data_IF_845518106422
#
_entry.id   IF_845518106422
#
_cell.length_a   1.000
_cell.length_b   1.000
_cell.length_c   1.000
_cell.angle_alpha   90.00
_cell.angle_beta   90.00
_cell.angle_gamma   90.00
#
_symmetry.space_group_name_H-M   'P 1'
#
loop_
_entity.id
_entity.type
_entity.pdbx_description
1 polymer ?
#
# COMPACT_ATOMS: atom_id res chain seq x y z
N UNK A 1 -5.37 -23.66 26.00
CA UNK A 1 -6.76 -23.05 25.41
C UNK A 1 -6.29 -21.59 24.94
N UNK A 2 -5.29 -20.91 25.10
CA UNK A 2 -5.16 -19.97 24.12
C UNK A 2 -5.06 -19.95 22.68
N UNK A 3 -3.96 -21.33 22.21
CA UNK A 3 -3.12 -21.64 21.20
C UNK A 3 -4.47 -21.60 20.29
N UNK A 4 -5.46 -22.47 20.44
CA UNK A 4 -6.72 -23.12 19.92
C UNK A 4 -7.32 -21.49 19.31
N UNK A 5 -7.16 -20.36 19.93
CA UNK A 5 -7.85 -18.96 19.33
C UNK A 5 -6.88 -18.38 18.17
N UNK A 6 -5.72 -18.26 18.37
CA UNK A 6 -4.57 -17.72 17.80
C UNK A 6 -5.19 -18.40 15.77
N UNK A 7 -5.30 -19.80 16.32
CA UNK A 7 -5.59 -20.28 14.72
C UNK A 7 -6.76 -19.97 13.88
N UNK A 8 -7.90 -19.56 14.79
CA UNK A 8 -9.31 -20.06 14.56
C UNK A 8 -9.81 -18.34 14.14
N UNK A 9 -9.21 -17.60 14.05
CA UNK A 9 -8.98 -16.35 12.92
C UNK A 9 -9.56 -15.29 13.94
N UNK A 10 -9.05 -15.26 15.14
CA UNK A 10 -9.06 -13.94 15.72
C UNK A 10 -7.16 -13.55 15.75
N UNK A 11 -7.41 -13.05 14.62
CA UNK A 11 -5.69 -12.16 14.55
C UNK A 11 -5.70 -10.63 15.18
N UNK A 12 -5.47 -11.24 16.84
CA UNK A 12 -5.27 -9.83 17.46
C UNK A 12 -4.09 -8.85 17.21
N UNK A 13 -3.63 -7.74 17.71
CA UNK A 13 -2.60 -6.90 17.56
C UNK A 13 -1.03 -7.92 17.76
N UNK A 14 -1.19 -8.35 18.73
CA UNK A 14 -0.18 -9.41 19.36
C UNK A 14 0.60 -10.11 18.09
N UNK A 15 -0.15 -10.93 17.16
CA UNK A 15 -0.26 -11.64 16.25
C UNK A 15 0.67 -10.90 15.19
N UNK A 16 -0.24 -10.01 15.09
CA UNK A 16 0.12 -9.05 13.65
C UNK A 16 1.82 -8.19 14.16
N UNK A 17 2.41 -8.00 15.24
CA UNK A 17 3.19 -7.93 16.07
C UNK A 17 4.04 -8.47 15.72
N UNK A 18 3.80 -10.17 16.29
CA UNK A 18 4.84 -11.08 15.94
C UNK A 18 5.29 -11.43 14.35
N UNK A 19 4.29 -11.52 13.49
CA UNK A 19 4.24 -11.48 12.10
C UNK A 19 5.48 -10.73 11.41
N UNK A 20 5.50 -9.30 12.23
CA UNK A 20 6.44 -8.40 11.75
C UNK A 20 7.33 -8.41 12.02
N UNK A 21 7.74 -8.94 13.40
CA UNK A 21 9.06 -8.98 13.99
C UNK A 21 9.74 -10.48 13.22
N UNK A 22 8.88 -11.51 12.80
CA UNK A 22 9.37 -12.54 11.74
C UNK A 22 9.91 -11.73 10.48
N UNK A 23 9.05 -10.99 9.68
CA UNK A 23 9.41 -10.22 8.56
C UNK A 23 10.57 -9.54 8.52
N UNK A 24 10.56 -8.93 9.81
CA UNK A 24 11.57 -7.53 9.90
C UNK A 24 12.87 -8.55 10.21
N UNK A 25 13.42 -9.90 10.70
CA UNK A 25 14.00 -10.73 10.95
C UNK A 25 14.73 -11.28 9.38
N UNK A 26 14.06 -12.11 8.88
CA UNK A 26 13.89 -11.98 7.43
C UNK A 26 14.23 -11.36 6.51
N UNK A 27 13.78 -10.53 6.52
CA UNK A 27 14.02 -9.14 5.30
C UNK A 27 14.93 -7.93 5.76
N UNK A 28 14.79 -7.58 6.98
CA UNK A 28 15.17 -6.74 7.84
C UNK A 28 14.80 -5.61 8.02
N UNK A 29 14.74 -4.44 8.43
CA UNK A 29 14.20 -3.17 9.27
C UNK A 29 14.26 -2.02 7.86
N UNK A 30 15.09 -1.83 6.90
CA UNK A 30 15.46 -1.57 6.30
C UNK A 30 14.35 -1.65 4.71
N UNK A 31 14.40 -3.02 4.46
CA UNK A 31 14.00 -3.28 3.04
C UNK A 31 12.31 -3.55 2.96
N UNK A 32 11.58 -3.00 3.90
CA UNK A 32 10.28 -3.09 4.06
C UNK A 32 9.97 -1.18 3.35
N UNK A 33 10.38 -0.37 4.28
CA UNK A 33 10.28 1.09 4.22
C UNK A 33 10.76 0.99 2.81
N UNK A 34 11.74 0.39 2.71
CA UNK A 34 12.35 1.22 0.69
C UNK A 34 11.50 0.85 0.08
N UNK A 35 11.00 -0.29 0.11
CA UNK A 35 9.60 -1.24 -1.00
C UNK A 35 8.75 -0.30 -0.91
N UNK A 36 8.14 0.14 0.22
CA UNK A 36 6.79 1.09 0.43
C UNK A 36 7.59 2.10 0.03
N UNK A 37 8.25 3.02 -0.32
CA UNK A 37 8.35 4.05 -0.72
C UNK A 37 8.73 3.98 -2.24
N UNK A 38 9.62 3.00 -2.95
CA UNK A 38 9.36 2.73 -4.28
C UNK A 38 8.04 2.16 -4.62
N UNK A 39 7.24 1.50 -4.17
CA UNK A 39 5.84 1.49 -4.53
C UNK A 39 4.78 2.68 -4.48
N UNK A 40 5.31 3.23 -3.12
CA UNK A 40 4.41 4.60 -2.93
C UNK A 40 4.63 5.76 -3.98
N UNK A 41 5.92 5.82 -4.94
CA UNK A 41 6.40 6.71 -5.98
C UNK A 41 5.80 6.43 -7.01
N UNK A 42 5.95 5.17 -7.36
CA UNK A 42 5.46 4.42 -8.80
C UNK A 42 3.99 4.43 -8.56
N UNK A 43 3.21 4.07 -7.63
CA UNK A 43 1.79 4.70 -7.36
C UNK A 43 0.74 5.97 -7.20
N UNK A 44 2.12 7.50 -7.30
CA UNK A 44 1.99 8.61 -7.21
C UNK A 44 1.96 8.92 -8.62
N UNK A 45 3.50 8.57 -9.04
CA UNK A 45 3.46 8.92 -10.48
C UNK A 45 1.99 8.45 -12.03
N UNK A 46 2.04 7.01 -11.13
CA UNK A 46 1.22 6.47 -11.94
C UNK A 46 -0.47 7.30 -12.01
N UNK A 47 -0.64 7.97 -10.58
CA UNK A 47 -2.16 8.09 -10.74
C UNK A 47 -1.90 9.78 -11.34
N UNK A 48 -0.59 10.74 -11.02
CA UNK A 48 -0.04 11.98 -11.59
C UNK A 48 -0.45 11.66 -13.13
N UNK A 49 0.09 10.60 -14.20
CA UNK A 49 0.02 10.56 -15.33
C UNK A 49 -1.65 10.11 -15.84
N UNK A 50 -2.51 9.33 -14.81
CA UNK A 50 -3.84 8.85 -15.10
C UNK A 50 -4.71 10.74 -15.01
N UNK A 51 -4.07 11.42 -13.73
CA UNK A 51 -5.12 12.76 -14.02
C UNK A 51 -4.85 13.47 -15.21
N UNK A 52 -3.52 13.87 -15.63
CA UNK A 52 -3.01 14.71 -16.51
C UNK A 52 -4.10 14.16 -17.97
N UNK A 53 -3.83 13.12 -18.47
CA UNK A 53 -5.11 12.22 -19.35
C UNK A 53 -6.53 12.68 -18.90
N UNK A 54 -7.01 12.61 -18.03
CA UNK A 54 -8.16 13.07 -17.75
C UNK A 54 -8.68 14.55 -17.85
N UNK A 55 -7.82 15.72 -17.14
CA UNK A 55 -8.23 16.87 -17.31
C UNK A 55 -7.78 17.09 -18.83
N UNK A 56 -7.11 16.77 -19.37
CA UNK A 56 -7.29 16.58 -20.82
C UNK A 56 -8.09 16.50 -21.49
N UNK A 57 -8.92 15.44 -21.59
CA UNK A 57 -10.07 15.27 -21.51
C UNK A 57 -11.20 16.43 -21.47
N UNK A 58 -11.21 16.75 -20.44
CA UNK A 58 -12.45 18.03 -20.26
C UNK A 58 -12.50 19.25 -20.86
N UNK A 59 -10.75 19.52 -21.06
CA UNK A 59 -10.86 20.74 -21.04
C UNK A 59 -11.31 21.35 -22.91
N UNK A 60 -11.57 20.18 -23.77
CA UNK A 60 -11.90 20.17 -25.24
C UNK A 60 -13.41 20.48 -25.34
N UNK A 61 -14.36 21.05 -24.17
CA UNK A 61 -15.64 20.96 -24.73
C UNK A 61 -16.40 21.82 -24.41
N UNK A 62 -15.60 23.27 -23.75
CA UNK A 62 -16.37 24.36 -23.50
C UNK A 62 -15.98 25.17 -24.32
N UNK A 63 -15.58 25.41 -25.79
CA UNK A 63 -15.40 26.78 -26.57
C UNK A 63 -15.82 26.36 -28.00
N UNK A 64 -17.17 26.64 -27.96
CA UNK A 64 -18.65 26.49 -29.07
C UNK A 64 -19.95 26.52 -28.58
N UNK A 65 -20.24 27.67 -27.55
CA UNK A 65 -21.41 28.09 -27.89
C UNK A 65 -21.49 29.60 -27.86
#
# INVERSE_FOLDING_TARGET
MMSLNIFLGMIGPWQIVLVVVVLLLLFGGKKIPELMRGLGSGIKEFKDASKEDEHSAESSSNTKE
#
